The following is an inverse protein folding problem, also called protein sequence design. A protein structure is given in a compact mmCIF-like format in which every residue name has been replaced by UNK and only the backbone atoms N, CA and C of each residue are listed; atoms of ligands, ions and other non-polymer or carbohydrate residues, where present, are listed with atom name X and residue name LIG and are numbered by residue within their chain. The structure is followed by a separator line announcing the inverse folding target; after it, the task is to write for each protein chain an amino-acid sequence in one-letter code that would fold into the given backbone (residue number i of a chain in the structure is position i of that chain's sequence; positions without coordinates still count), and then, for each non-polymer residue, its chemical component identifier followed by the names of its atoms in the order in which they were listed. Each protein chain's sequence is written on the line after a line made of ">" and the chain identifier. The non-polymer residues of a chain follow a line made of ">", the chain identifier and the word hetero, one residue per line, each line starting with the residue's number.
data_IF_270700373920
#
_entry.id   IF_270700373920
#
_cell.length_a   1.000
_cell.length_b   1.000
_cell.length_c   1.000
_cell.angle_alpha   90.00
_cell.angle_beta   90.00
_cell.angle_gamma   90.00
#
_symmetry.space_group_name_H-M   'P 1'
#
loop_
_entity.id
_entity.type
_entity.pdbx_description
1 polymer ?
#
# COMPACT_ATOMS: atom_id res chain seq x y z
N UNK A 1 9.98 2.49 -19.10
CA UNK A 1 9.04 2.41 -18.84
C UNK A 1 7.99 1.90 -17.55
N UNK A 2 7.25 2.67 -17.00
CA UNK A 2 6.27 2.07 -15.93
C UNK A 2 5.78 1.09 -16.37
N UNK A 3 5.22 -0.12 -16.05
CA UNK A 3 4.59 -1.33 -16.03
C UNK A 3 3.56 -1.01 -15.23
N UNK A 4 3.17 -0.40 -14.71
CA UNK A 4 2.17 0.06 -13.66
C UNK A 4 1.30 1.23 -14.37
N UNK A 5 -0.51 1.03 -14.63
CA UNK A 5 -1.29 1.76 -15.80
C UNK A 5 -1.03 3.33 -14.83
N UNK A 6 -0.87 4.36 -15.51
CA UNK A 6 -1.41 5.64 -15.09
C UNK A 6 -2.26 6.10 -13.79
N UNK A 7 -3.71 5.18 -13.98
CA UNK A 7 -4.94 5.07 -13.70
C UNK A 7 -5.06 3.89 -12.79
N UNK A 8 -4.76 3.22 -11.77
CA UNK A 8 -5.25 1.83 -11.43
C UNK A 8 -5.78 1.52 -10.06
N UNK A 9 -6.69 0.55 -9.93
CA UNK A 9 -7.23 -0.29 -8.98
C UNK A 9 -6.06 -1.65 -8.64
N UNK A 10 -6.20 -1.47 -7.37
CA UNK A 10 -5.61 -2.49 -6.26
C UNK A 10 -6.68 -3.50 -5.95
N UNK A 11 -6.13 -4.85 -6.66
CA UNK A 11 -7.38 -6.41 -6.02
C UNK A 11 -6.25 -7.09 -5.15
N UNK A 12 -6.80 -7.41 -4.22
CA UNK A 12 -5.98 -8.04 -3.52
C UNK A 12 -7.32 -9.80 -2.96
N UNK A 13 -6.77 -10.86 -3.20
CA UNK A 13 -7.07 -11.89 -3.28
C UNK A 13 -8.77 -11.87 -3.41
N UNK A 14 -9.07 -10.63 -4.68
CA UNK A 14 -10.15 -10.79 -5.50
C UNK A 14 -11.16 -9.38 -5.24
N UNK A 15 -10.49 -8.57 -3.58
CA UNK A 15 -11.16 -7.76 -3.18
C UNK A 15 -10.44 -6.62 -3.39
N UNK A 16 -11.25 -5.27 -3.79
CA UNK A 16 -10.84 -3.67 -4.02
C UNK A 16 -10.15 -3.40 -2.73
N UNK A 17 -8.87 -2.36 -2.98
CA UNK A 17 -8.78 -1.61 -1.40
C UNK A 17 -9.15 -0.64 -1.47
N UNK A 18 -10.20 -0.24 -0.87
CA UNK A 18 -11.39 0.33 -0.27
C UNK A 18 -10.80 1.53 -0.09
N UNK A 19 -11.91 2.69 -0.87
CA UNK A 19 -11.15 4.37 -0.60
C UNK A 19 -11.84 4.35 0.50
N UNK A 20 -11.20 5.38 1.53
CA UNK A 20 -12.15 6.03 3.20
C UNK A 20 -13.34 6.56 2.71
N UNK A 21 -14.36 5.71 3.61
CA UNK A 21 -16.20 6.83 3.36
C UNK A 21 -16.11 8.15 3.84
N UNK A 22 -15.40 8.54 5.08
CA UNK A 22 -15.62 9.00 5.71
C UNK A 22 -14.42 10.65 5.18
N UNK A 23 -14.75 11.62 5.33
CA UNK A 23 -13.95 12.93 4.97
C UNK A 23 -13.62 13.39 6.06
N UNK A 24 -13.14 12.55 7.56
CA UNK A 24 -12.23 13.05 8.95
C UNK A 24 -10.85 12.85 8.58
N UNK A 25 -10.29 13.97 8.92
CA UNK A 25 -8.84 14.18 8.91
C UNK A 25 -8.10 13.46 9.93
N UNK A 26 -8.20 11.75 10.05
CA UNK A 26 -7.90 11.09 10.94
C UNK A 26 -7.24 10.30 10.02
N UNK A 27 -5.94 9.15 10.37
CA UNK A 27 -5.30 8.83 10.34
C UNK A 27 -6.05 6.92 10.41
N UNK A 28 -6.23 6.70 9.29
CA UNK A 28 -7.30 5.12 9.37
C UNK A 28 -6.07 3.65 8.93
N UNK A 29 -6.61 2.79 9.18
CA UNK A 29 -6.04 1.71 8.98
C UNK A 29 -6.47 1.24 7.10
N UNK A 30 -5.91 1.03 6.23
CA UNK A 30 -6.69 0.45 4.99
C UNK A 30 -6.97 -0.57 4.75
N UNK A 31 -8.26 -0.66 4.25
CA UNK A 31 -9.03 -1.91 4.57
C UNK A 31 -9.66 -2.07 2.58
N UNK A 32 -9.85 -4.13 2.82
CA UNK A 32 -10.52 -4.26 1.23
C UNK A 32 -11.62 -4.17 1.49
N UNK A 33 -12.77 -3.47 0.46
CA UNK A 33 -14.05 -3.59 0.55
C UNK A 33 -14.85 -4.11 -1.22
N UNK A 34 -16.29 -3.10 -0.71
CA UNK A 34 -16.75 -3.19 -2.50
C UNK A 34 -15.84 -2.16 -3.19
N UNK A 35 -16.26 -1.29 -2.67
CA UNK A 35 -15.96 0.04 -3.18
C UNK A 35 -14.54 0.14 -4.09
N UNK A 36 -14.14 0.31 -5.47
CA UNK A 36 -12.46 0.43 -5.49
C UNK A 36 -12.26 1.62 -5.37
N UNK A 37 -10.84 1.90 -4.89
CA UNK A 37 -9.78 3.37 -4.55
C UNK A 37 -9.37 3.18 -6.11
N UNK A 38 -9.22 4.32 -6.68
CA UNK A 38 -8.76 4.52 -8.18
C UNK A 38 -7.39 5.30 -7.48
N UNK A 39 -6.14 4.95 -7.96
CA UNK A 39 -4.61 4.77 -7.31
C UNK A 39 -4.04 5.23 -8.79
N UNK A 40 -2.66 6.69 -8.39
CA UNK A 40 -1.93 7.09 -8.85
C UNK A 40 -0.40 6.83 -8.57
N UNK A 41 0.62 6.75 -8.79
CA UNK A 41 1.96 6.68 -8.44
C UNK A 41 2.31 8.53 -8.53
N UNK A 42 2.42 9.26 -7.64
CA UNK A 42 3.04 10.61 -7.85
C UNK A 42 4.08 10.31 -7.22
N UNK A 43 5.19 10.14 -8.12
CA UNK A 43 6.39 9.66 -7.51
C UNK A 43 6.87 8.30 -7.02
N UNK A 44 7.18 8.15 -5.74
CA UNK A 44 7.62 6.68 -5.27
C UNK A 44 5.91 6.96 -3.88
N UNK A 45 5.01 7.83 -4.07
CA UNK A 45 3.73 7.60 -2.77
C UNK A 45 2.47 7.01 -4.03
N UNK A 46 1.73 6.36 -2.97
CA UNK A 46 0.02 5.68 -3.81
C UNK A 46 -0.43 7.18 -3.39
N UNK A 47 -1.67 7.56 -4.54
CA UNK A 47 -2.51 8.31 -4.39
C UNK A 47 -3.40 8.11 -4.82
N UNK A 48 -5.25 8.29 -3.85
CA UNK A 48 -5.92 8.42 -4.33
C UNK A 48 -7.00 9.63 -3.85
N UNK A 49 -7.06 10.39 -5.17
CA UNK A 49 -7.84 11.79 -4.56
C UNK A 49 -6.95 12.81 -3.29
N UNK A 50 -7.46 13.11 -2.70
CA UNK A 50 -6.88 13.28 -1.27
C UNK A 50 -6.69 13.10 -0.45
N UNK A 51 -5.83 11.59 -0.62
CA UNK A 51 -5.55 10.41 -0.12
C UNK A 51 -4.49 10.12 -0.43
N UNK A 52 -3.36 9.70 0.44
CA UNK A 52 -2.34 8.90 0.52
C UNK A 52 -2.34 7.75 1.12
N UNK A 53 -1.62 6.80 0.83
CA UNK A 53 -1.86 5.37 1.17
C UNK A 53 -0.61 4.38 1.75
N UNK A 54 -0.09 4.39 2.46
CA UNK A 54 1.43 3.81 3.00
C UNK A 54 1.30 3.44 4.03
N UNK A 55 2.08 3.56 4.89
CA UNK A 55 3.65 3.05 5.41
C UNK A 55 4.15 4.48 6.09
N UNK A 56 3.53 5.06 7.52
CA UNK A 56 4.27 6.59 7.90
C UNK A 56 5.87 6.12 7.98
N UNK A 57 6.90 7.03 8.04
CA UNK A 57 7.84 7.16 8.53
C UNK A 57 8.15 7.58 10.06
N UNK A 58 8.21 6.50 11.05
CA UNK A 58 8.39 6.55 12.30
C UNK A 58 9.73 7.33 12.74
N UNK A 59 9.79 8.73 13.45
CA UNK A 59 11.00 9.33 13.50
C UNK A 59 11.00 8.30 15.00
N UNK A 60 12.26 7.52 15.00
CA UNK A 60 12.92 6.90 16.11
C UNK A 60 12.28 5.41 16.52
N UNK A 61 11.35 4.79 15.76
CA UNK A 61 10.98 3.26 16.22
C UNK A 61 11.74 2.38 15.75
N UNK A 62 12.70 2.27 16.84
CA UNK A 62 13.47 0.31 16.51
C UNK A 62 12.14 -0.23 16.59
N UNK A 63 12.23 -0.69 15.04
CA UNK A 63 11.16 -2.10 14.64
C UNK A 63 11.30 -3.71 15.68
N UNK A 64 11.47 -3.41 16.77
CA UNK A 64 11.19 -4.54 17.74
C UNK A 64 10.07 -4.98 17.86
N UNK A 65 8.88 -4.70 16.51
CA UNK A 65 7.57 -4.95 16.87
C UNK A 65 8.02 -6.82 16.39
N UNK A 66 7.80 -7.45 17.71
CA UNK A 66 7.44 -9.05 17.22
C UNK A 66 6.34 -9.41 16.50
N UNK A 67 5.68 -8.38 15.61
CA UNK A 67 4.07 -8.67 14.77
C UNK A 67 5.05 -8.70 13.59
N UNK A 68 4.46 -9.99 12.33
CA UNK A 68 5.17 -9.87 11.66
C UNK A 68 4.68 -9.16 10.28
N UNK A 69 3.84 -8.01 10.61
CA UNK A 69 3.14 -6.75 9.96
C UNK A 69 3.42 -5.99 10.61
N UNK A 70 3.11 -4.83 9.43
CA UNK A 70 2.78 -3.18 10.10
C UNK A 70 1.16 -2.96 9.54
N UNK A 71 0.58 -2.10 10.46
CA UNK A 71 -0.53 -1.64 9.22
C UNK A 71 -0.36 -0.69 8.13
N UNK A 72 -0.59 -0.40 7.07
CA UNK A 72 -0.89 0.31 5.75
C UNK A 72 -2.26 1.26 6.12
N UNK A 73 -1.80 2.39 6.30
CA UNK A 73 -3.35 3.64 6.53
C UNK A 73 -3.21 4.67 5.55
N UNK A 74 -4.46 5.08 5.29
CA UNK A 74 -4.71 5.98 4.46
C UNK A 74 -4.24 7.84 5.48
N UNK A 75 -3.73 8.65 5.01
CA UNK A 75 -3.37 9.88 5.26
C UNK A 75 -3.89 10.75 4.16
N UNK A 76 -3.81 12.33 4.66
CA UNK A 76 -4.21 13.09 3.77
C UNK A 76 -3.13 13.51 2.57
N UNK A 77 -3.20 13.75 0.96
CA UNK A 77 -2.50 13.97 0.31
C UNK A 77 -1.08 14.87 0.67
N UNK A 78 -1.34 15.92 1.28
CA UNK A 78 -0.27 16.52 2.04
C UNK A 78 0.72 16.11 3.07
N UNK A 79 0.87 14.94 3.63
CA UNK A 79 1.37 14.47 4.61
C UNK A 79 2.04 12.95 3.38
N UNK A 80 1.99 12.45 2.49
CA UNK A 80 2.53 11.77 1.48
C UNK A 80 3.58 11.56 1.68
N UNK A 81 5.04 12.83 1.86
CA UNK A 81 6.54 12.81 2.14
C UNK A 81 6.63 12.11 3.01
N UNK A 82 5.99 12.25 4.35
CA UNK A 82 5.91 11.26 5.73
C UNK A 82 5.49 10.01 5.74
N UNK A 83 5.63 9.52 4.15
CA UNK A 83 5.39 8.09 3.99
C UNK A 83 6.53 7.42 3.28
N UNK A 84 7.07 6.07 4.07
CA UNK A 84 7.69 5.54 3.44
C UNK A 84 7.63 5.42 1.73
N UNK A 85 8.40 5.29 0.56
CA UNK A 85 8.28 5.01 -0.55
C UNK A 85 7.59 4.14 -1.12
N UNK A 86 6.76 3.94 -1.85
CA UNK A 86 6.37 2.69 -2.54
C UNK A 86 7.01 2.47 -4.03
N UNK A 87 7.25 1.25 -4.20
CA UNK A 87 7.98 0.58 -5.10
C UNK A 87 7.63 -0.15 -6.29
N UNK A 88 7.47 0.06 -7.64
CA UNK A 88 7.01 -1.32 -8.10
C UNK A 88 7.86 -2.18 -9.01
N UNK A 89 7.86 -3.40 -8.96
CA UNK A 89 8.75 -4.15 -9.09
C UNK A 89 7.95 -5.63 -9.99
N UNK A 90 8.70 -5.75 -11.00
CA UNK A 90 8.27 -6.89 -11.88
C UNK A 90 8.05 -8.34 -11.07
N UNK A 91 7.23 -8.73 -10.71
CA UNK A 91 6.72 -10.28 -10.90
C UNK A 91 6.16 -11.29 -12.02
N UNK A 92 6.52 -12.96 -11.49
CA UNK A 92 6.48 -13.40 -12.26
C UNK A 92 4.91 -13.47 -12.63
N UNK A 93 4.14 -12.74 -12.19
CA UNK A 93 2.31 -12.81 -12.22
C UNK A 93 1.97 -11.41 -12.57
N UNK A 94 3.14 -9.93 -13.31
CA UNK A 94 3.03 -8.86 -13.51
C UNK A 94 3.73 -8.02 -11.99
N UNK A 95 3.19 -6.53 -12.37
CA UNK A 95 3.86 -5.67 -12.00
C UNK A 95 3.43 -5.66 -10.27
N UNK A 96 3.98 -5.46 -9.11
CA UNK A 96 3.61 -5.59 -8.05
C UNK A 96 4.13 -4.44 -6.72
N UNK A 97 3.30 -4.33 -6.04
CA UNK A 97 3.79 -2.80 -5.36
C UNK A 97 4.54 -3.30 -3.89
N UNK A 98 5.69 -2.98 -3.87
CA UNK A 98 6.04 -3.19 -2.45
C UNK A 98 6.15 -1.67 -1.44
N UNK A 99 5.98 -2.26 -0.33
CA UNK A 99 5.95 -1.15 0.44
C UNK A 99 7.16 -0.84 1.06
N UNK A 100 8.72 0.15 1.02
CA UNK A 100 9.40 0.51 2.12
C UNK A 100 9.09 0.47 3.56
N UNK A 101 9.68 -0.01 4.75
CA UNK A 101 9.84 -0.48 5.87
C UNK A 101 10.85 0.71 6.50
N UNK A 102 12.04 1.41 6.08
CA UNK A 102 12.64 2.08 6.20
C UNK A 102 13.29 2.86 4.83
N UNK A 103 14.06 4.25 5.17
CA UNK A 103 14.81 4.89 4.39
C UNK A 103 15.21 3.95 3.11
N UNK A 104 15.82 2.89 3.59
CA UNK A 104 17.12 2.43 3.29
C UNK A 104 16.99 0.97 2.61
N UNK A 105 15.59 0.64 2.78
CA UNK A 105 14.87 -0.26 2.07
C UNK A 105 14.51 -0.19 0.54
N UNK A 106 15.35 -0.34 -0.13
CA UNK A 106 15.25 -0.21 -1.68
C UNK A 106 14.18 -1.64 -2.04
N UNK A 107 14.00 -2.67 -1.42
CA UNK A 107 13.37 -3.72 -2.02
C UNK A 107 11.70 -3.53 -1.50
N UNK A 108 11.65 -3.06 -0.25
CA UNK A 108 10.35 -3.17 0.03
C UNK A 108 9.72 -3.95 0.20
N UNK A 109 8.68 -4.37 0.66
CA UNK A 109 7.83 -5.57 0.93
C UNK A 109 6.28 -5.53 0.48
N UNK A 110 5.98 -6.89 0.60
CA UNK A 110 4.30 -7.46 -0.13
C UNK A 110 2.94 -7.09 0.64
N UNK A 111 2.27 -6.51 -0.08
CA UNK A 111 1.02 -6.29 0.58
C UNK A 111 0.28 -7.87 1.16
N UNK A 112 -0.23 -7.69 2.22
CA UNK A 112 -1.13 -8.67 2.84
C UNK A 112 -2.46 -8.36 3.59
N UNK A 113 -3.41 -8.92 3.03
CA UNK A 113 -4.85 -8.42 4.05
C UNK A 113 -5.20 -9.47 4.67
N UNK A 114 -5.32 -9.08 6.72
CA UNK A 114 -6.27 -9.56 7.35
C UNK A 114 -7.08 -8.99 7.80
N UNK A 115 -8.59 -9.99 8.57
CA UNK A 115 -9.03 -9.46 8.92
C UNK A 115 -10.28 -8.15 8.25
N UNK A 116 -9.45 -8.29 6.46
CA UNK A 116 -10.05 -7.15 5.97
C UNK A 116 -8.91 -5.83 6.10
N UNK A 117 -8.51 -6.09 6.63
CA UNK A 117 -7.24 -4.72 6.99
C UNK A 117 -6.18 -4.88 5.99
N UNK A 118 -5.61 -4.09 5.14
CA UNK A 118 -4.13 -4.27 4.22
C UNK A 118 -3.34 -4.16 5.42
N UNK A 119 -2.17 -4.59 5.22
CA UNK A 119 -0.84 -4.93 5.76
C UNK A 119 0.25 -4.83 4.65
N UNK A 120 1.61 -4.66 5.53
CA UNK A 120 2.89 -4.45 5.18
C UNK A 120 3.64 -5.93 5.73
N UNK A 121 3.85 -6.96 5.24
CA UNK A 121 4.51 -8.18 6.24
C UNK A 121 5.77 -7.98 6.09
N UNK A 122 6.47 -8.51 7.42
CA UNK A 122 7.49 -7.53 7.58
C UNK A 122 9.25 -8.75 7.94
N UNK A 123 8.49 -9.64 7.92
CA UNK A 123 8.88 -10.94 8.24
C UNK A 123 9.24 -11.93 7.23
N UNK A 124 10.93 -12.23 7.07
CA UNK A 124 11.10 -13.01 5.89
C UNK A 124 10.69 -14.76 5.83
N UNK A 125 10.19 -14.97 6.77
CA UNK A 125 9.65 -16.64 6.77
C UNK A 125 8.62 -17.07 6.08
N UNK A 126 7.75 -16.42 5.66
CA UNK A 126 6.63 -16.69 4.37
C UNK A 126 6.39 -15.89 4.02
N UNK A 127 6.73 -15.53 2.63
CA UNK A 127 5.60 -14.44 1.95
C UNK A 127 4.36 -14.49 1.76
N UNK A 128 3.25 -13.57 2.24
CA UNK A 128 1.86 -13.89 2.31
C UNK A 128 1.29 -14.49 1.21
N UNK A 129 0.58 -15.63 0.73
CA UNK A 129 0.30 -15.95 -0.06
C UNK A 129 -0.86 -15.01 -0.78
N UNK A 130 -1.03 -13.97 -0.73
CA UNK A 130 -1.73 -12.77 -1.13
C UNK A 130 -1.45 -12.61 -2.68
N UNK A 131 -2.55 -13.05 -3.24
CA UNK A 131 -2.69 -12.59 -4.97
C UNK A 131 -3.11 -10.74 -5.29
N UNK A 132 -2.07 -9.93 -5.30
CA UNK A 132 -2.12 -8.79 -5.47
C UNK A 132 -2.32 -8.61 -7.20
N UNK A 133 -3.14 -7.77 -7.53
CA UNK A 133 -3.54 -7.75 -8.74
C UNK A 133 -3.46 -6.19 -8.96
N UNK A 134 -2.50 -5.18 -10.04
CA UNK A 134 -3.05 -3.65 -10.22
C UNK A 134 -3.39 -4.29 -11.99
N UNK A 135 -4.79 -3.52 -11.90
CA UNK A 135 -5.78 -3.14 -13.13
C UNK A 135 -6.08 -1.78 -13.12
N UNK A 136 -5.91 -1.54 -14.88
CA UNK A 136 -6.48 0.19 -15.39
C UNK A 136 -7.73 0.27 -14.87
N UNK A 137 -7.85 0.96 -14.21
CA UNK A 137 -8.91 1.65 -13.65
C UNK A 137 -10.02 2.18 -15.14
N UNK A 138 -10.60 1.71 -15.45
CA UNK A 138 -11.74 2.53 -16.85
C UNK A 138 -12.41 3.85 -16.10
N UNK A 139 -11.90 4.63 -16.55
CA UNK A 139 -12.63 6.15 -16.65
C UNK A 139 -13.96 6.05 -16.98
#
# INVERSE_FOLDING_TARGET
>A
MSSVPTHFIIIIDGQHVAKPEDDRDETRPAQVGEKPATFELDGNHLISGDWALGLRKLEGHVTSTRAPYLAICWFKKDQAEELYPVYVMEGGDGPQLRFALSSDDEEGRPLAVRNQQLLCYTSDNSEPSATVKIVPSQD
#
